data_IF_059206571195
#
_entry.id   IF_059206571195
#
_cell.length_a   1.000
_cell.length_b   1.000
_cell.length_c   1.000
_cell.angle_alpha   90.00
_cell.angle_beta   90.00
_cell.angle_gamma   90.00
#
_symmetry.space_group_name_H-M   'P 1'
#
loop_
_entity.id
_entity.type
_entity.pdbx_description
1 polymer ?
#
# COMPACT_ATOMS: atom_id res chain seq x y z
N UNK A 1 -5.40 1.44 10.76
CA UNK A 1 -5.23 2.28 9.48
C UNK A 1 -4.94 3.29 9.59
N UNK A 2 -4.11 3.99 8.12
CA UNK A 2 -3.85 5.58 7.64
C UNK A 2 -5.04 5.97 7.13
N UNK A 3 -5.00 6.90 8.10
CA UNK A 3 -6.22 8.68 7.68
C UNK A 3 -5.59 9.62 7.24
N UNK A 4 -4.43 9.62 7.03
CA UNK A 4 -3.64 10.34 6.37
C UNK A 4 -2.48 10.45 5.18
N UNK A 5 -1.31 10.97 4.57
CA UNK A 5 -0.55 11.18 3.53
C UNK A 5 0.74 10.62 4.70
N UNK A 6 0.50 11.57 5.87
CA UNK A 6 1.40 11.41 6.35
C UNK A 6 1.59 10.26 7.43
N UNK A 7 0.21 9.66 7.50
CA UNK A 7 0.32 8.01 7.98
C UNK A 7 1.00 7.49 7.28
N UNK A 8 0.94 7.72 5.97
CA UNK A 8 1.49 6.84 4.88
C UNK A 8 2.60 6.61 4.81
N UNK A 9 3.29 7.92 4.93
CA UNK A 9 4.76 8.39 4.59
C UNK A 9 5.75 8.29 5.77
N UNK A 10 5.09 8.36 6.98
CA UNK A 10 5.64 8.26 8.33
C UNK A 10 5.39 6.94 9.08
N UNK A 11 4.39 6.25 8.60
CA UNK A 11 4.29 4.55 9.24
C UNK A 11 5.37 3.67 8.69
N UNK A 12 5.32 2.44 9.34
CA UNK A 12 6.20 1.32 8.54
C UNK A 12 5.48 0.85 7.59
N UNK A 13 4.95 1.40 6.45
CA UNK A 13 4.45 1.23 4.96
C UNK A 13 5.47 1.14 4.07
N UNK A 14 5.40 0.34 2.84
CA UNK A 14 6.04 0.69 2.00
C UNK A 14 5.51 0.64 1.06
N UNK A 15 6.18 2.04 0.15
CA UNK A 15 5.22 2.18 -1.42
C UNK A 15 5.64 1.23 -2.23
N UNK A 16 5.29 0.20 -2.97
CA UNK A 16 5.42 -0.64 -4.26
C UNK A 16 5.42 0.21 -5.52
N UNK A 17 4.74 1.18 -5.50
CA UNK A 17 4.64 1.37 -7.09
C UNK A 17 3.36 2.48 -7.02
N UNK A 18 2.60 2.58 -8.50
CA UNK A 18 1.60 3.30 -8.85
C UNK A 18 0.82 2.23 -9.36
N UNK A 19 -0.25 2.66 -9.00
CA UNK A 19 -1.39 1.45 -9.83
C UNK A 19 -0.55 1.51 -11.38
N UNK A 20 -1.22 -0.07 -12.03
CA UNK A 20 -0.88 -0.34 -12.76
C UNK A 20 -1.59 -0.37 -13.89
N UNK A 21 -3.17 0.06 -13.51
CA UNK A 21 -4.62 -0.22 -14.16
C UNK A 21 -5.46 -0.43 -13.06
N UNK A 22 -6.84 -0.36 -13.75
CA UNK A 22 -8.35 -0.44 -12.85
C UNK A 22 -8.65 -1.76 -13.33
N UNK A 23 -7.82 -2.86 -13.85
CA UNK A 23 -8.68 -4.54 -13.92
C UNK A 23 -7.38 -5.46 -14.04
N UNK A 24 -7.57 -6.33 -13.78
CA UNK A 24 -6.58 -7.28 -13.40
C UNK A 24 -5.47 -6.93 -12.49
N UNK A 25 -4.94 -8.45 -12.44
CA UNK A 25 -3.62 -8.21 -11.26
C UNK A 25 -2.61 -7.09 -10.94
N UNK A 26 -2.46 -7.12 -9.96
CA UNK A 26 -1.55 -6.23 -9.50
C UNK A 26 -0.39 -6.72 -8.58
N UNK A 27 0.74 -6.87 -9.59
CA UNK A 27 2.14 -7.44 -8.60
C UNK A 27 3.15 -6.30 -8.59
N UNK A 28 4.03 -6.31 -8.00
CA UNK A 28 5.20 -5.64 -7.49
C UNK A 28 6.32 -6.36 -7.25
N UNK A 29 7.71 -5.90 -7.23
CA UNK A 29 8.55 -6.37 -6.23
C UNK A 29 8.89 -6.20 -5.23
N UNK A 30 8.95 -6.80 -4.05
CA UNK A 30 9.19 -6.55 -2.70
C UNK A 30 10.83 -5.85 -2.28
N UNK A 31 10.75 -4.76 -1.90
CA UNK A 31 12.73 -5.04 -1.72
C UNK A 31 12.96 -5.43 -0.83
N UNK A 32 13.84 -6.38 -0.83
CA UNK A 32 14.53 -7.58 -0.67
C UNK A 32 14.44 -7.64 1.25
N UNK A 33 14.86 -6.15 2.04
CA UNK A 33 14.72 -5.74 3.30
C UNK A 33 13.48 -6.16 4.10
N UNK A 34 11.88 -5.73 2.71
CA UNK A 34 10.65 -6.22 3.42
C UNK A 34 10.64 -7.63 3.74
N UNK A 35 9.80 -7.77 5.02
CA UNK A 35 8.95 -9.11 5.22
C UNK A 35 7.60 -8.73 5.48
N UNK A 36 7.19 -9.04 4.55
CA UNK A 36 5.81 -9.48 4.37
C UNK A 36 4.55 -9.16 5.70
N UNK A 37 5.43 -10.35 6.39
CA UNK A 37 4.54 -11.03 7.98
C UNK A 37 4.28 -9.81 8.97
N UNK A 38 5.10 -8.72 8.87
CA UNK A 38 5.08 -8.10 9.45
C UNK A 38 4.14 -6.49 9.13
N UNK A 39 3.49 -7.27 8.20
CA UNK A 39 1.98 -6.29 7.64
C UNK A 39 0.92 -6.88 7.92
N UNK A 40 -0.03 -6.03 8.00
CA UNK A 40 -1.06 -6.78 7.92
C UNK A 40 -2.19 -6.87 6.86
N UNK A 41 -2.08 -5.64 6.40
CA UNK A 41 -3.02 -5.08 4.96
C UNK A 41 -2.12 -4.41 3.67
N UNK A 42 -2.70 -4.88 2.57
CA UNK A 42 -2.25 -3.93 1.81
C UNK A 42 -3.27 -2.70 0.91
N UNK A 43 -2.96 -1.60 1.16
CA UNK A 43 -3.99 -0.33 0.45
C UNK A 43 -3.43 0.15 -1.24
N UNK A 44 -4.39 0.54 -1.57
CA UNK A 44 -4.20 1.22 -2.87
C UNK A 44 -4.77 2.58 -2.33
N UNK A 45 -3.30 3.87 -2.41
CA UNK A 45 -4.18 4.88 -1.80
C UNK A 45 -3.82 6.28 -2.21
N UNK A 46 -4.77 6.93 -3.24
CA UNK A 46 -5.04 8.18 -3.78
C UNK A 46 -4.47 9.48 -3.32
N UNK A 47 -2.89 9.67 -3.43
CA UNK A 47 -2.54 10.63 -3.03
C UNK A 47 -2.78 12.27 -2.88
N UNK A 48 -3.63 12.16 -4.38
CA UNK A 48 -4.14 13.78 -4.72
C UNK A 48 -5.62 14.05 -3.67
N UNK A 49 -5.96 13.49 -2.94
CA UNK A 49 -7.42 13.48 -2.35
C UNK A 49 -6.77 13.09 -0.73
N UNK A 50 -5.66 12.40 -0.64
CA UNK A 50 -5.23 11.60 1.06
C UNK A 50 -6.32 10.96 1.54
N UNK A 51 -6.63 9.98 0.74
CA UNK A 51 -8.04 8.63 0.67
C UNK A 51 -7.35 7.39 -0.03
N UNK A 52 -8.15 6.17 1.19
CA UNK A 52 -8.14 5.16 0.61
C UNK A 52 -9.02 4.41 -0.38
N UNK A 53 -8.65 4.05 -1.51
CA UNK A 53 -9.77 3.29 -2.56
C UNK A 53 -9.96 1.86 -2.06
N UNK A 54 -8.79 1.29 -1.55
CA UNK A 54 -8.75 -0.35 -1.57
C UNK A 54 -7.99 -0.30 -0.38
N UNK A 55 -8.74 -1.94 0.18
CA UNK A 55 -7.94 -2.40 1.42
C UNK A 55 -8.19 -3.78 1.53
N UNK A 56 -6.83 -4.46 1.37
CA UNK A 56 -6.55 -6.15 1.17
C UNK A 56 -6.55 -6.52 2.59
N UNK A 57 -6.68 -7.41 3.42
CA UNK A 57 -6.42 -8.01 4.65
C UNK A 57 -5.21 -8.99 4.13
N UNK A 58 -3.99 -9.03 4.51
CA UNK A 58 -2.72 -9.92 4.32
C UNK A 58 -2.77 -11.08 4.96
N UNK A 59 -2.56 -12.75 4.77
CA UNK A 59 -2.97 -13.53 5.94
C UNK A 59 -1.77 -13.89 6.71
#
# INVERSE_FOLDING_TARGET
DPSSDSDVESGRSVRLGALKGTSGDQQYVLPADVDPSEFTHAYVWCRAFSVGFTRARLA
#
